data_IF_010377181738
#
_entry.id   IF_010377181738
#
_cell.length_a   1.000
_cell.length_b   1.000
_cell.length_c   1.000
_cell.angle_alpha   90.00
_cell.angle_beta   90.00
_cell.angle_gamma   90.00
#
_symmetry.space_group_name_H-M   'P 1'
#
loop_
_entity.id
_entity.type
_entity.pdbx_description
1 polymer ?
#
# COMPACT_ATOMS: atom_id res chain seq x y z
N UNK A 1 -2.95 28.13 5.46
CA UNK A 1 -2.54 28.28 4.41
C UNK A 1 -2.93 27.97 3.38
N UNK A 2 -3.92 28.53 1.99
CA UNK A 2 -4.64 27.54 1.15
C UNK A 2 -3.09 27.53 0.57
N UNK A 3 -1.96 26.04 0.27
CA UNK A 3 -1.17 26.15 -0.61
C UNK A 3 -1.84 26.00 -1.89
N UNK A 4 -1.28 26.19 -3.34
CA UNK A 4 -1.77 26.17 -4.71
C UNK A 4 -1.09 25.83 -5.82
N UNK A 5 -0.71 24.85 -6.07
CA UNK A 5 0.81 24.47 -6.43
C UNK A 5 0.36 24.42 -8.34
N UNK A 6 -0.93 24.86 -8.52
CA UNK A 6 -1.53 24.60 -9.67
C UNK A 6 -1.34 26.02 -11.23
N UNK A 7 -0.60 27.23 -10.49
CA UNK A 7 0.18 28.02 -11.15
C UNK A 7 0.99 28.89 -10.46
N UNK A 8 2.27 29.10 -10.99
CA UNK A 8 3.04 29.40 -10.80
C UNK A 8 3.22 30.60 -9.41
N UNK A 9 2.19 31.92 -9.75
CA UNK A 9 2.26 32.16 -8.27
C UNK A 9 1.92 31.46 -6.88
N UNK A 10 1.20 30.50 -7.03
CA UNK A 10 1.17 29.61 -5.75
C UNK A 10 1.58 28.97 -5.06
N UNK A 11 2.32 28.04 -6.83
CA UNK A 11 3.79 27.13 -6.45
C UNK A 11 4.75 28.24 -5.98
N UNK A 12 5.42 29.70 -6.14
CA UNK A 12 6.17 30.29 -5.88
C UNK A 12 5.88 30.78 -4.14
N UNK A 13 4.56 31.07 -4.00
CA UNK A 13 4.19 31.21 -2.81
C UNK A 13 4.31 30.28 -1.56
N UNK A 14 4.47 28.54 -2.19
CA UNK A 14 4.58 27.63 -0.99
C UNK A 14 5.86 27.42 -1.26
N UNK A 15 6.98 27.56 -2.09
CA UNK A 15 7.96 27.25 -1.69
C UNK A 15 8.45 28.76 -0.87
N UNK A 16 7.64 30.00 -1.09
CA UNK A 16 8.38 30.93 0.08
C UNK A 16 8.14 30.70 1.64
N UNK A 17 6.90 29.76 1.64
CA UNK A 17 6.78 29.33 3.08
C UNK A 17 7.58 28.64 3.60
N UNK A 18 8.47 27.53 2.83
CA UNK A 18 9.14 26.78 2.74
C UNK A 18 10.29 27.90 3.36
N UNK A 19 10.73 28.13 2.65
CA UNK A 19 12.24 29.26 3.08
C UNK A 19 12.06 29.64 4.36
N UNK A 20 10.78 30.25 4.70
CA UNK A 20 10.49 31.17 5.85
C UNK A 20 10.41 30.23 6.85
N UNK A 21 10.06 29.40 7.45
CA UNK A 21 9.70 28.11 7.90
C UNK A 21 11.47 27.53 8.22
N UNK A 22 12.16 27.30 7.13
CA UNK A 22 13.61 26.89 7.64
C UNK A 22 14.33 27.95 8.02
N UNK A 23 13.99 29.19 7.74
CA UNK A 23 15.34 30.40 8.02
C UNK A 23 14.68 30.13 9.80
N UNK A 24 13.45 30.30 9.70
CA UNK A 24 13.06 29.90 11.34
C UNK A 24 13.32 29.01 12.07
N UNK A 25 13.61 27.66 11.61
CA UNK A 25 13.99 26.36 11.71
C UNK A 25 13.18 25.95 12.26
N UNK A 26 11.77 25.93 12.04
CA UNK A 26 10.28 25.54 12.67
C UNK A 26 10.23 24.25 11.96
N UNK A 27 10.30 23.04 12.81
CA UNK A 27 10.05 21.55 12.59
C UNK A 27 8.61 21.72 12.31
N UNK A 28 7.44 21.91 13.41
CA UNK A 28 6.25 21.95 13.60
C UNK A 28 5.88 22.61 11.76
N UNK A 29 5.62 23.92 11.81
CA UNK A 29 5.16 24.57 10.21
C UNK A 29 5.84 23.39 9.27
N UNK A 30 7.12 23.38 9.29
CA UNK A 30 7.96 22.42 8.10
C UNK A 30 7.00 21.15 7.53
N UNK A 31 6.83 20.33 8.66
CA UNK A 31 6.07 19.22 8.83
C UNK A 31 4.98 19.39 8.41
N UNK A 32 4.13 20.44 9.11
CA UNK A 32 2.43 21.11 8.25
C UNK A 32 2.47 21.28 6.81
N UNK A 33 3.44 21.82 6.18
CA UNK A 33 3.48 22.34 5.21
C UNK A 33 4.08 21.12 4.07
N UNK A 34 5.14 20.18 4.57
CA UNK A 34 4.96 18.96 3.48
C UNK A 34 3.85 17.94 3.57
N UNK A 35 2.86 18.00 4.23
CA UNK A 35 1.51 17.15 4.78
C UNK A 35 0.56 17.91 3.89
N UNK A 36 0.68 19.08 3.95
CA UNK A 36 -0.65 20.02 2.78
C UNK A 36 -0.30 19.84 1.70
N UNK A 37 1.43 20.40 1.05
CA UNK A 37 1.63 19.76 -0.13
C UNK A 37 1.31 18.56 -0.40
N UNK A 38 1.57 17.02 0.00
CA UNK A 38 0.87 15.67 0.03
C UNK A 38 -0.65 16.11 -0.60
N UNK A 39 -1.62 16.53 0.48
CA UNK A 39 -2.87 16.86 0.25
C UNK A 39 -3.03 17.38 -1.13
N UNK A 40 -2.55 18.23 -1.05
CA UNK A 40 -2.97 19.11 -2.73
C UNK A 40 -2.16 18.09 -3.81
N UNK A 41 -1.41 17.64 -3.43
CA UNK A 41 -1.03 16.41 -5.03
C UNK A 41 -2.20 15.38 -5.09
N UNK A 42 -2.63 15.21 -4.38
CA UNK A 42 -4.06 14.21 -4.27
C UNK A 42 -4.56 14.39 -4.81
N UNK A 43 -5.68 15.59 -4.11
CA UNK A 43 -6.84 16.25 -4.40
C UNK A 43 -6.73 16.68 -5.51
N UNK A 44 -5.51 17.22 -6.78
CA UNK A 44 -5.35 17.56 -7.94
C UNK A 44 -5.00 16.87 -9.01
N UNK A 45 -4.80 15.61 -8.06
CA UNK A 45 -3.65 14.56 -9.30
C UNK A 45 -2.91 14.96 -9.68
N UNK A 46 -1.86 15.93 -8.63
CA UNK A 46 -0.67 16.48 -9.48
C UNK A 46 0.75 15.66 -8.89
N UNK A 47 0.51 14.33 -9.42
CA UNK A 47 1.69 13.74 -9.06
C UNK A 47 3.16 14.10 -9.11
N UNK A 48 3.35 14.54 -10.37
CA UNK A 48 4.38 15.38 -11.13
C UNK A 48 5.53 16.00 -9.77
N UNK A 49 4.23 16.52 -8.74
CA UNK A 49 5.56 17.10 -7.48
C UNK A 49 5.34 16.56 -6.40
N UNK A 50 5.24 15.29 -6.30
CA UNK A 50 4.79 14.13 -5.35
C UNK A 50 6.55 14.51 -4.22
N UNK A 51 7.32 14.59 -4.89
CA UNK A 51 8.69 14.74 -4.06
C UNK A 51 9.30 15.82 -3.77
N UNK A 52 8.47 16.89 -4.09
CA UNK A 52 8.51 18.64 -3.18
C UNK A 52 8.06 17.94 -1.76
N UNK A 53 6.91 17.04 -1.00
CA UNK A 53 6.89 17.13 -0.12
C UNK A 53 7.95 16.05 0.73
N UNK A 54 8.55 15.10 0.16
CA UNK A 54 9.21 14.36 0.47
C UNK A 54 11.17 15.00 0.68
N UNK A 55 10.85 15.99 -0.04
CA UNK A 55 12.51 17.10 0.36
C UNK A 55 12.11 17.71 1.35
N UNK A 56 10.63 18.32 1.73
CA UNK A 56 10.56 18.95 2.89
C UNK A 56 10.48 18.64 4.09
N UNK A 57 10.15 16.84 3.82
CA UNK A 57 10.15 16.13 4.89
C UNK A 57 11.38 15.67 5.31
N UNK A 58 12.46 15.77 4.34
CA UNK A 58 13.92 15.27 4.90
C UNK A 58 14.52 16.86 5.83
N UNK A 59 14.09 18.28 5.38
CA UNK A 59 14.48 19.42 5.65
C UNK A 59 13.72 18.88 7.45
N UNK A 60 12.38 19.19 7.39
CA UNK A 60 11.58 19.18 8.66
C UNK A 60 12.32 18.00 9.95
N UNK A 61 12.45 16.71 9.42
CA UNK A 61 13.93 15.73 9.83
C UNK A 61 15.12 16.27 10.26
N UNK A 62 15.72 17.08 9.77
CA UNK A 62 17.05 17.66 9.88
C UNK A 62 16.67 18.51 11.24
N UNK A 63 15.65 19.48 10.78
CA UNK A 63 15.09 19.98 11.77
C UNK A 63 15.11 20.01 13.23
N UNK A 64 14.53 18.88 13.36
CA UNK A 64 14.74 18.11 14.99
C UNK A 64 15.65 17.11 15.73
N UNK A 65 16.27 17.30 14.70
CA UNK A 65 17.86 16.99 15.38
C UNK A 65 18.63 18.04 15.98
N UNK A 66 18.84 18.21 17.11
CA UNK A 66 19.10 19.60 17.65
C UNK A 66 20.94 19.26 17.90
N UNK A 67 21.61 18.28 17.56
CA UNK A 67 22.75 17.83 17.66
C UNK A 67 23.13 18.41 15.87
N UNK A 68 22.45 18.35 14.82
CA UNK A 68 22.56 18.38 13.63
C UNK A 68 22.22 20.10 13.68
N UNK A 69 21.20 20.78 13.79
CA UNK A 69 21.06 22.20 14.11
C UNK A 69 21.97 22.79 14.20
N UNK A 70 22.32 22.41 15.56
CA UNK A 70 23.98 23.34 15.95
C UNK A 70 25.10 23.22 15.65
N UNK A 71 25.28 21.60 14.78
CA UNK A 71 26.32 22.07 13.78
C UNK A 71 27.32 23.22 13.11
N UNK A 72 28.39 23.12 13.01
CA UNK A 72 29.48 23.98 12.24
C UNK A 72 27.85 23.44 10.43
N UNK A 73 28.30 22.25 10.45
CA UNK A 73 27.68 21.65 9.12
C UNK A 73 26.33 22.54 8.46
N UNK A 74 25.66 21.96 9.18
CA UNK A 74 23.96 22.78 9.24
C UNK A 74 23.96 24.01 8.98
N UNK A 75 25.07 25.02 9.80
CA UNK A 75 24.87 26.57 9.53
C UNK A 75 25.63 26.64 7.87
N UNK A 76 26.57 25.72 7.51
CA UNK A 76 26.98 26.17 6.23
C UNK A 76 25.93 25.34 5.37
N UNK A 77 25.82 24.67 5.75
CA UNK A 77 24.51 24.01 4.62
C UNK A 77 23.56 24.14 4.47
N UNK A 78 22.17 25.29 5.47
CA UNK A 78 21.35 26.09 5.18
C UNK A 78 21.35 27.14 4.58
N UNK A 79 22.54 27.74 4.16
CA UNK A 79 22.18 28.87 3.02
C UNK A 79 22.46 27.97 1.81
N UNK A 80 23.25 26.80 1.35
CA UNK A 80 22.76 25.73 0.04
C UNK A 80 21.31 25.13 0.06
N UNK A 81 20.90 24.76 1.29
CA UNK A 81 19.34 24.66 1.24
C UNK A 81 18.47 25.73 1.10
N UNK A 82 18.67 27.11 1.18
CA UNK A 82 17.80 28.46 0.79
C UNK A 82 18.13 28.31 -0.34
N UNK A 83 19.25 28.63 -0.73
CA UNK A 83 19.51 28.68 -1.99
C UNK A 83 18.97 27.47 -2.96
N UNK A 84 19.08 25.98 -2.89
CA UNK A 84 18.53 25.50 -3.27
C UNK A 84 16.49 25.37 -3.34
N UNK A 85 16.12 25.93 -2.48
CA UNK A 85 14.60 26.33 -2.89
C UNK A 85 14.13 27.39 -3.74
N UNK A 86 15.13 28.66 -3.35
CA UNK A 86 15.17 29.95 -4.02
C UNK A 86 15.35 29.32 -6.17
N UNK A 87 16.28 28.22 -6.01
CA UNK A 87 16.58 27.61 -7.90
C UNK A 87 15.32 26.94 -8.03
N UNK A 88 14.65 25.66 -7.39
CA UNK A 88 13.32 25.37 -7.36
C UNK A 88 12.40 26.25 -7.41
N UNK A 89 11.76 27.46 -7.30
CA UNK A 89 11.15 28.45 -6.72
C UNK A 89 11.14 29.07 -8.37
N UNK A 90 12.47 29.19 -9.55
CA UNK A 90 12.40 30.13 -10.18
C UNK A 90 12.79 28.83 -11.35
N UNK A 91 12.60 27.16 -10.78
CA UNK A 91 12.93 26.38 -12.30
C UNK A 91 11.64 26.23 -13.07
N UNK A 92 12.14 26.02 -14.43
CA UNK A 92 10.95 25.38 -15.19
C UNK A 92 11.04 24.08 -15.59
N UNK A 93 12.07 23.12 -14.39
CA UNK A 93 12.45 21.78 -14.52
C UNK A 93 11.29 21.18 -13.62
N UNK A 94 10.39 20.16 -14.42
CA UNK A 94 9.47 19.50 -13.43
C UNK A 94 9.82 18.38 -13.19
N UNK A 95 11.16 17.82 -13.35
CA UNK A 95 11.59 16.28 -12.84
C UNK A 95 12.13 16.45 -11.00
N UNK A 96 10.87 16.52 -10.34
CA UNK A 96 11.36 16.36 -9.15
C UNK A 96 12.22 15.60 -8.20
N UNK A 97 11.86 14.61 -9.02
CA UNK A 97 13.06 13.41 -8.70
C UNK A 97 13.97 13.88 -8.72
N UNK A 98 14.54 14.41 -10.06
CA UNK A 98 16.19 14.30 -10.32
C UNK A 98 16.46 15.76 -9.32
N UNK A 99 15.43 16.70 -9.15
CA UNK A 99 15.66 17.60 -8.01
C UNK A 99 16.06 16.85 -6.50
N UNK A 100 14.94 15.98 -5.72
CA UNK A 100 15.09 15.52 -5.13
C UNK A 100 16.98 14.59 -4.68
N UNK A 101 17.10 13.94 -5.90
CA UNK A 101 18.53 13.16 -6.00
C UNK A 101 19.74 14.62 -5.72
N UNK A 102 19.13 15.92 -6.53
CA UNK A 102 20.34 16.62 -6.44
C UNK A 102 20.41 17.24 -5.05
N UNK A 103 19.32 17.30 -4.40
CA UNK A 103 19.18 17.94 -3.08
C UNK A 103 19.90 16.74 -2.22
N UNK A 104 19.60 15.50 -2.10
CA UNK A 104 20.55 14.48 -1.49
C UNK A 104 22.02 14.60 -1.86
N UNK A 105 21.98 14.83 -2.34
CA UNK A 105 23.77 14.93 -3.20
C UNK A 105 24.48 16.39 -2.42
N UNK A 106 23.43 16.87 -2.46
CA UNK A 106 24.26 18.38 -1.68
C UNK A 106 25.43 18.30 -1.07
N UNK A 107 25.02 16.94 0.24
CA UNK A 107 25.80 16.96 1.34
C UNK A 107 26.93 15.67 1.55
N UNK A 108 27.22 15.06 -0.18
CA UNK A 108 27.89 14.47 -0.12
C UNK A 108 29.45 14.44 0.00
N UNK A 109 29.72 15.61 -0.25
CA UNK A 109 30.95 16.46 -0.10
C UNK A 109 31.62 16.50 0.99
N UNK A 110 30.41 17.35 2.04
CA UNK A 110 30.62 18.05 2.81
C UNK A 110 30.83 17.38 4.21
N UNK A 111 30.26 16.34 4.38
CA UNK A 111 29.81 15.34 5.84
C UNK A 111 29.65 14.01 4.92
N UNK A 112 30.53 12.50 4.96
CA UNK A 112 29.98 11.57 4.70
C UNK A 112 28.82 11.04 5.43
N UNK A 113 28.68 11.72 6.92
CA UNK A 113 27.91 10.78 7.97
C UNK A 113 26.73 11.76 7.69
N UNK A 114 26.71 12.76 7.75
CA UNK A 114 25.18 13.57 7.41
C UNK A 114 24.49 13.20 6.24
N UNK A 115 25.38 13.45 5.33
CA UNK A 115 25.17 12.50 3.56
C UNK A 115 24.42 11.15 3.97
N UNK A 116 25.05 10.21 4.88
CA UNK A 116 24.03 9.00 5.15
C UNK A 116 23.22 9.08 5.97
N UNK A 117 22.91 9.82 6.48
CA UNK A 117 21.93 10.28 7.98
C UNK A 117 20.87 11.06 7.03
N UNK A 118 21.06 12.02 5.65
CA UNK A 118 20.33 12.60 4.86
C UNK A 118 19.52 11.64 3.97
N UNK A 119 20.92 10.79 3.06
CA UNK A 119 20.07 9.38 2.49
C UNK A 119 18.85 8.54 3.14
N UNK A 120 19.18 8.32 4.44
CA UNK A 120 18.32 7.06 5.30
C UNK A 120 16.84 7.96 5.44
N UNK A 121 16.91 9.19 5.65
CA UNK A 121 15.61 10.23 5.97
C UNK A 121 14.99 10.84 4.97
N UNK A 122 15.94 10.33 3.27
CA UNK A 122 14.88 10.16 2.00
C UNK A 122 14.61 9.18 1.83
N UNK A 123 14.81 8.24 2.34
CA UNK A 123 14.21 6.82 2.33
C UNK A 123 12.92 6.48 3.02
N UNK A 124 12.96 6.79 4.01
CA UNK A 124 11.93 7.07 5.47
C UNK A 124 10.86 8.27 4.77
N UNK A 125 10.92 9.10 4.20
CA UNK A 125 10.48 10.39 3.89
C UNK A 125 9.55 9.84 2.53
N UNK A 126 10.15 9.44 1.62
CA UNK A 126 9.33 8.38 0.54
C UNK A 126 8.16 7.69 1.39
N UNK A 127 8.77 6.71 2.28
CA UNK A 127 7.83 6.17 2.86
C UNK A 127 6.95 6.72 3.44
N UNK A 128 7.04 7.50 4.49
CA UNK A 128 5.68 8.36 5.14
C UNK A 128 5.03 9.41 4.47
N UNK A 129 5.66 10.02 3.54
CA UNK A 129 4.36 10.64 1.99
C UNK A 129 3.93 9.88 1.28
N UNK A 130 4.54 8.48 0.96
CA UNK A 130 3.94 7.10 0.63
C UNK A 130 2.43 6.65 1.52
N UNK A 131 2.52 6.77 2.96
CA UNK A 131 1.84 6.47 3.97
C UNK A 131 0.25 7.10 3.80
N UNK A 132 0.96 8.31 3.46
CA UNK A 132 0.14 9.46 3.52
C UNK A 132 -1.29 9.32 2.43
N UNK A 133 0.18 9.21 1.02
CA UNK A 133 -1.08 8.90 0.11
C UNK A 133 -1.90 7.59 0.13
N UNK A 134 -1.68 6.50 0.22
CA UNK A 134 -2.41 5.49 0.75
C UNK A 134 -3.36 6.02 1.87
N UNK A 135 -3.19 6.46 2.88
CA UNK A 135 -4.59 6.84 3.66
C UNK A 135 -5.21 7.70 2.68
N UNK A 136 -5.28 8.50 1.54
CA UNK A 136 -6.05 9.16 0.78
C UNK A 136 -6.64 8.08 -0.38
N UNK A 137 -6.29 7.00 -0.30
CA UNK A 137 -7.20 6.19 -1.09
C UNK A 137 -6.04 5.73 -2.74
N UNK A 138 -4.89 5.90 -2.75
CA UNK A 138 -3.64 5.41 -3.54
C UNK A 138 -3.57 4.03 -2.82
N UNK A 139 -3.43 3.00 -4.06
CA UNK A 139 -2.88 1.31 -3.26
C UNK A 139 -1.44 1.57 -3.02
N UNK A 140 -1.20 0.60 -2.54
CA UNK A 140 0.03 0.74 -2.34
C UNK A 140 1.43 0.14 -3.33
N UNK A 141 0.85 -0.05 -4.38
CA UNK A 141 1.40 -0.23 -5.78
C UNK A 141 1.60 0.57 -6.22
N UNK A 142 0.49 1.63 -6.47
CA UNK A 142 0.74 2.89 -7.33
C UNK A 142 1.68 3.80 -6.24
N UNK A 143 1.46 3.82 -5.41
CA UNK A 143 2.59 4.63 -4.03
C UNK A 143 4.08 3.81 -4.47
N UNK A 144 4.02 2.91 -4.64
CA UNK A 144 5.52 2.02 -4.59
C UNK A 144 6.18 2.35 -6.00
N UNK A 145 5.40 2.70 -7.21
CA UNK A 145 5.94 2.98 -8.02
C UNK A 145 6.66 4.53 -8.13
N UNK A 146 5.41 5.86 -7.73
CA UNK A 146 5.18 7.26 -7.72
C UNK A 146 6.68 7.16 -6.92
N UNK A 147 6.86 6.31 -5.75
CA UNK A 147 7.96 7.40 -4.71
C UNK A 147 9.13 5.91 -4.62
N UNK A 148 9.38 5.33 -5.39
CA UNK A 148 10.22 4.02 -5.71
C UNK A 148 10.69 3.54 -4.44
N UNK A 149 9.38 3.09 -3.48
CA UNK A 149 9.79 2.35 -2.44
C UNK A 149 9.16 1.32 -2.31
N UNK A 150 9.65 -0.07 -2.06
CA UNK A 150 9.09 -0.90 -1.58
C UNK A 150 8.01 -1.06 -1.37
N UNK A 151 7.05 -2.26 -1.64
CA UNK A 151 5.96 -2.27 -1.25
C UNK A 151 5.93 -2.93 0.22
N UNK A 152 6.45 -3.56 0.30
CA UNK A 152 7.06 -4.32 1.91
C UNK A 152 7.61 -3.17 2.91
N UNK A 153 8.21 -1.79 2.59
CA UNK A 153 8.77 -1.02 3.52
C UNK A 153 7.41 -0.11 3.76
N UNK A 154 6.39 -0.19 2.59
CA UNK A 154 5.03 0.69 2.81
C UNK A 154 4.34 0.22 3.92
N UNK A 155 4.03 -1.14 3.82
CA UNK A 155 3.47 -2.31 4.63
C UNK A 155 3.58 -2.63 5.94
N UNK A 156 4.67 -2.86 6.20
CA UNK A 156 5.27 -2.54 7.48
C UNK A 156 5.61 -1.05 8.11
N UNK A 157 5.42 0.00 7.45
CA UNK A 157 5.19 1.00 8.23
C UNK A 157 3.47 1.19 8.16
N UNK A 158 3.16 1.15 7.42
CA UNK A 158 1.45 1.12 7.08
C UNK A 158 0.68 0.26 8.51
N UNK A 159 1.25 -0.66 8.77
CA UNK A 159 0.88 -1.50 9.96
C UNK A 159 1.29 -1.33 11.17
N UNK A 160 2.06 -0.34 11.05
CA UNK A 160 2.57 0.14 12.95
C UNK A 160 2.12 1.28 12.82
N UNK A 161 1.34 1.98 11.95
CA UNK A 161 0.93 3.75 12.12
C UNK A 161 -0.93 3.30 12.63
N UNK A 162 -1.26 2.32 12.14
CA UNK A 162 -2.73 2.40 12.50
C UNK A 162 -3.52 2.88 11.48
N UNK A 163 -3.08 3.38 10.53
CA UNK A 163 -3.36 4.74 9.19
C UNK A 163 -4.28 3.75 8.65
N UNK A 164 -4.51 2.49 8.45
CA UNK A 164 -5.53 1.72 7.82
C UNK A 164 -6.55 0.94 8.72
N UNK A 165 -7.14 1.89 10.24
CA UNK A 165 -8.25 1.31 10.93
C UNK A 165 -9.16 2.19 10.61
N UNK A 166 -9.76 1.49 9.63
CA UNK A 166 -11.48 2.22 9.08
C UNK A 166 -12.52 1.39 9.59
N UNK A 167 -13.36 2.16 10.41
CA UNK A 167 -14.59 1.13 10.71
C UNK A 167 -14.90 0.28 9.36
N UNK A 168 -14.83 -0.80 9.35
CA UNK A 168 -15.49 -2.09 8.41
C UNK A 168 -17.06 -2.18 9.12
N UNK A 169 -17.85 -2.23 8.03
CA UNK A 169 -19.36 -2.06 8.16
C UNK A 169 -19.65 -3.81 9.10
N UNK A 170 -20.60 -3.71 9.62
CA UNK A 170 -20.82 -5.50 10.60
C UNK A 170 -21.08 -6.53 9.54
N UNK A 171 -22.11 -6.34 8.63
CA UNK A 171 -22.13 -7.26 7.32
C UNK A 171 -20.92 -7.49 6.56
N UNK A 172 -20.06 -6.71 6.72
CA UNK A 172 -18.63 -7.29 5.99
C UNK A 172 -17.50 -7.77 7.35
N UNK A 173 -17.95 -7.86 8.66
CA UNK A 173 -17.57 -8.29 9.70
C UNK A 173 -17.12 -9.91 9.58
N UNK A 174 -17.99 -10.57 8.64
CA UNK A 174 -18.25 -12.25 9.16
C UNK A 174 -16.86 -12.24 8.24
N UNK A 175 -16.58 -13.36 9.48
CA UNK A 175 -15.38 -14.53 8.64
C UNK A 175 -16.24 -15.31 7.30
N UNK A 176 -15.11 -15.12 6.42
CA UNK A 176 -15.55 -15.69 5.10
C UNK A 176 -14.44 -17.20 5.14
N UNK A 177 -14.51 -17.50 6.15
CA UNK A 177 -13.51 -19.21 6.42
C UNK A 177 -14.58 -19.99 5.58
N UNK A 178 -16.03 -19.77 5.72
CA UNK A 178 -16.75 -21.39 5.37
C UNK A 178 -16.59 -21.44 3.80
N UNK A 179 -16.50 -20.58 3.10
CA UNK A 179 -16.61 -20.41 1.75
C UNK A 179 -15.65 -20.82 1.17
N UNK A 180 -14.30 -21.24 1.92
CA UNK A 180 -12.90 -22.11 1.74
C UNK A 180 -13.34 -23.61 1.85
N UNK A 181 -14.26 -24.30 2.77
CA UNK A 181 -14.74 -25.36 3.48
C UNK A 181 -15.57 -25.64 2.48
N UNK A 182 -16.54 -25.01 1.62
CA UNK A 182 -18.32 -25.31 1.39
C UNK A 182 -17.79 -25.61 -0.26
N UNK A 183 -17.15 -25.15 -0.91
CA UNK A 183 -16.96 -25.04 -2.43
C UNK A 183 -15.88 -25.37 -2.73
N UNK A 184 -15.04 -26.13 -2.58
CA UNK A 184 -13.74 -26.45 -3.53
C UNK A 184 -13.41 -25.94 -4.54
N UNK A 185 -13.34 -24.91 -4.49
CA UNK A 185 -13.01 -24.03 -5.19
C UNK A 185 -11.51 -23.39 -5.36
N UNK A 186 -11.05 -23.56 -6.67
CA UNK A 186 -9.32 -23.23 -6.63
C UNK A 186 -9.52 -21.28 -6.11
N UNK A 187 -7.95 -21.37 -5.44
CA UNK A 187 -7.66 -19.59 -5.11
C UNK A 187 -6.54 -18.99 -5.83
N UNK A 188 -6.70 -17.87 -6.38
CA UNK A 188 -5.91 -17.11 -6.59
C UNK A 188 -5.60 -15.80 -5.46
N UNK A 189 -4.77 -15.64 -5.00
CA UNK A 189 -3.62 -14.29 -4.46
C UNK A 189 -3.54 -13.40 -4.97
N UNK A 190 -3.70 -12.69 -4.66
CA UNK A 190 -3.01 -11.16 -4.88
C UNK A 190 -1.83 -10.86 -4.61
N UNK A 191 -1.10 -9.66 -4.98
CA UNK A 191 0.85 -9.73 -4.13
C UNK A 191 0.38 -8.83 -2.68
N UNK A 192 -0.52 -8.27 -1.87
CA UNK A 192 -0.95 -8.13 -0.82
C UNK A 192 -0.98 -9.24 0.18
N UNK A 193 -1.96 -9.83 -0.13
CA UNK A 193 -1.94 -11.29 0.66
C UNK A 193 -1.05 -12.34 0.64
N UNK A 194 -0.27 -12.82 -0.19
CA UNK A 194 1.13 -13.08 -0.15
C UNK A 194 2.16 -12.16 0.52
N UNK A 195 2.14 -11.58 0.82
CA UNK A 195 3.76 -10.06 1.21
C UNK A 195 2.98 -10.35 2.59
N UNK A 196 1.67 -10.20 3.00
CA UNK A 196 1.49 -9.98 4.34
C UNK A 196 1.86 -11.60 4.97
N UNK A 197 1.38 -12.39 4.43
CA UNK A 197 1.13 -14.02 4.55
C UNK A 197 3.43 -14.47 4.73
N UNK A 198 3.81 -13.87 4.00
CA UNK A 198 5.46 -13.49 3.65
C UNK A 198 6.41 -13.17 4.97
N UNK A 199 5.42 -11.93 5.34
CA UNK A 199 6.25 -10.51 6.28
C UNK A 199 6.05 -11.52 7.97
N UNK A 200 5.37 -12.38 7.80
CA UNK A 200 4.95 -13.02 9.29
C UNK A 200 5.51 -14.14 9.76
N UNK A 201 6.09 -14.71 8.51
CA UNK A 201 6.37 -16.22 8.70
C UNK A 201 5.71 -17.52 7.74
N UNK A 202 4.65 -17.36 7.46
CA UNK A 202 3.94 -18.45 7.44
C UNK A 202 3.72 -18.80 6.02
N UNK A 203 4.41 -18.81 5.50
CA UNK A 203 4.67 -19.16 4.30
C UNK A 203 4.83 -20.89 3.82
N UNK A 204 4.36 -21.28 4.84
CA UNK A 204 4.65 -23.15 5.07
C UNK A 204 3.22 -23.25 4.81
N UNK A 205 2.39 -22.41 5.11
CA UNK A 205 0.80 -22.62 5.67
C UNK A 205 0.46 -23.00 3.81
N UNK A 206 1.27 -22.98 2.83
CA UNK A 206 0.64 -23.43 1.32
C UNK A 206 1.02 -25.05 1.53
N UNK A 207 2.21 -25.32 1.93
CA UNK A 207 2.48 -26.75 1.62
C UNK A 207 1.67 -27.42 2.80
N UNK A 208 1.33 -26.95 3.77
CA UNK A 208 0.12 -27.95 4.54
C UNK A 208 -1.16 -27.83 3.42
N UNK A 209 -1.51 -26.66 3.71
CA UNK A 209 -2.97 -26.61 2.71
C UNK A 209 -2.99 -27.28 1.50
N UNK A 210 -1.62 -27.28 0.31
CA UNK A 210 -2.05 -28.71 -0.84
C UNK A 210 -1.65 -29.73 -0.35
N UNK A 211 -1.28 -30.38 0.86
CA UNK A 211 -1.40 -31.79 0.93
C UNK A 211 -2.60 -32.07 1.69
N UNK A 212 -3.40 -31.12 2.71
CA UNK A 212 -4.85 -31.80 2.66
C UNK A 212 -5.28 -31.07 1.73
N UNK A 213 -5.52 -30.44 0.76
CA UNK A 213 -6.82 -30.35 -0.48
C UNK A 213 -5.68 -30.42 -1.78
N UNK A 214 -5.14 -31.86 -2.23
CA UNK A 214 -4.64 -31.87 -3.23
C UNK A 214 -5.43 -31.46 -4.60
N UNK A 215 -6.72 -31.53 -4.88
CA UNK A 215 -7.84 -31.36 -5.91
C UNK A 215 -8.29 -29.21 -6.02
N UNK A 216 -7.75 -28.34 -4.60
CA UNK A 216 -7.72 -27.52 -4.64
C UNK A 216 -6.19 -26.92 -5.58
N UNK A 217 -6.42 -25.72 -6.35
CA UNK A 217 -5.04 -25.23 -7.04
C UNK A 217 -5.18 -23.65 -6.24
N UNK A 218 -3.70 -23.58 -6.30
CA UNK A 218 -3.25 -22.16 -5.99
C UNK A 218 -2.33 -21.23 -6.67
N UNK A 219 -3.60 -20.07 -7.57
CA UNK A 219 -2.70 -19.49 -8.89
C UNK A 219 -1.94 -18.04 -8.09
N UNK A 220 -1.20 -17.49 -8.99
CA UNK A 220 -0.50 -16.28 -8.62
C UNK A 220 0.13 -16.10 -10.07
N UNK A 221 -0.43 -15.17 -10.13
CA UNK A 221 -0.40 -14.51 -11.63
C UNK A 221 0.89 -13.73 -12.21
N UNK A 222 1.44 -13.26 -13.27
CA UNK A 222 2.74 -12.96 -13.85
C UNK A 222 2.71 -11.61 -13.07
N UNK A 223 1.93 -10.87 -13.07
CA UNK A 223 1.96 -9.26 -12.25
C UNK A 223 2.42 -9.73 -10.82
N UNK A 224 1.45 -10.71 -10.24
CA UNK A 224 1.97 -10.68 -8.79
C UNK A 224 3.41 -11.55 -8.44
N UNK A 225 3.64 -12.46 -9.44
CA UNK A 225 5.11 -13.23 -9.63
C UNK A 225 6.01 -12.15 -9.33
N UNK A 226 6.14 -11.21 -10.51
CA UNK A 226 6.80 -9.74 -10.48
C UNK A 226 7.37 -8.86 -9.33
N UNK A 227 5.98 -8.42 -8.78
CA UNK A 227 5.69 -7.58 -7.69
C UNK A 227 5.90 -8.63 -5.91
N UNK A 228 5.94 -9.83 -6.08
CA UNK A 228 6.31 -10.47 -4.97
C UNK A 228 7.51 -11.33 -4.98
N UNK A 229 8.33 -11.42 -5.80
CA UNK A 229 8.94 -12.47 -6.45
C UNK A 229 10.53 -11.30 -6.61
N UNK A 230 10.30 -11.29 -8.20
CA UNK A 230 11.39 -10.17 -9.20
C UNK A 230 11.87 -9.03 -7.83
N UNK A 231 10.47 -8.13 -7.85
CA UNK A 231 11.22 -6.78 -7.28
C UNK A 231 11.82 -7.17 -6.00
N UNK A 232 11.69 -7.94 -5.10
CA UNK A 232 11.85 -8.46 -3.69
C UNK A 232 12.98 -8.94 -3.63
N UNK A 233 13.94 -9.81 -4.55
CA UNK A 233 15.12 -10.29 -4.90
C UNK A 233 16.14 -9.38 -5.12
N UNK A 234 15.73 -8.31 -5.30
CA UNK A 234 16.04 -7.23 -5.57
C UNK A 234 16.63 -6.21 -4.19
N UNK A 235 16.22 -6.51 -3.39
CA UNK A 235 15.86 -5.93 -1.53
C UNK A 235 16.38 -6.83 -0.88
N UNK A 236 17.77 -6.40 -0.77
CA UNK A 236 18.40 -7.79 0.32
C UNK A 236 17.65 -8.19 1.57
N UNK A 237 16.48 -7.48 2.26
CA UNK A 237 16.14 -7.63 3.40
C UNK A 237 14.63 -8.31 3.13
N UNK A 238 14.21 -8.36 2.03
CA UNK A 238 13.06 -9.10 1.47
C UNK A 238 13.33 -10.77 0.41
N UNK A 239 14.48 -10.85 0.06
CA UNK A 239 15.13 -11.67 -0.82
C UNK A 239 14.54 -12.97 -0.47
N UNK A 240 14.89 -13.17 1.03
CA UNK A 240 14.70 -14.56 1.96
C UNK A 240 12.86 -14.88 1.03
N UNK A 241 12.01 -13.94 1.51
CA UNK A 241 10.60 -14.19 1.01
C UNK A 241 10.67 -15.09 0.05
N UNK A 242 11.01 -13.98 -0.83
CA UNK A 242 11.08 -14.14 -2.65
C UNK A 242 10.97 -15.36 -2.97
N UNK A 243 12.66 -15.85 -2.19
CA UNK A 243 13.24 -17.02 -2.95
C UNK A 243 12.03 -18.42 -2.01
N UNK A 244 11.35 -18.23 -0.99
CA UNK A 244 10.76 -19.16 -1.00
C UNK A 244 9.30 -19.67 -1.02
N UNK A 245 8.98 -18.13 -2.06
CA UNK A 245 7.83 -18.05 -2.96
C UNK A 245 7.61 -18.93 -4.07
N UNK A 246 9.19 -18.42 -4.72
CA UNK A 246 9.63 -19.34 -6.10
C UNK A 246 10.14 -21.02 -5.30
N UNK A 247 10.32 -21.09 -4.34
CA UNK A 247 10.44 -22.45 -4.28
C UNK A 247 9.24 -23.18 -3.93
N UNK A 248 7.75 -22.72 -3.67
CA UNK A 248 6.85 -23.45 -3.84
C UNK A 248 5.72 -23.73 -5.37
N UNK A 249 6.38 -22.28 -6.12
CA UNK A 249 6.31 -22.58 -7.07
C UNK A 249 6.92 -23.85 -8.24
N UNK A 250 8.51 -23.91 -7.64
CA UNK A 250 9.11 -25.19 -8.09
C UNK A 250 8.52 -26.42 -7.48
N UNK A 251 7.76 -26.72 -6.85
CA UNK A 251 7.24 -27.63 -5.99
C UNK A 251 6.00 -27.91 -6.64
N UNK A 252 5.06 -27.25 -7.83
CA UNK A 252 3.72 -27.22 -8.28
C UNK A 252 3.15 -26.92 -6.86
N UNK A 253 3.34 -26.48 -5.76
CA UNK A 253 2.65 -25.78 -4.98
C UNK A 253 1.75 -24.43 -5.31
N UNK A 254 2.22 -23.56 -5.94
CA UNK A 254 1.58 -22.68 -6.84
C UNK A 254 1.55 -22.82 -8.28
N UNK A 255 0.46 -22.34 -9.37
CA UNK A 255 0.49 -22.42 -10.47
C UNK A 255 0.54 -21.17 -11.18
N UNK A 256 1.61 -20.90 -11.61
CA UNK A 256 1.94 -19.23 -12.35
C UNK A 256 0.88 -19.49 -13.38
N UNK A 257 0.22 -17.86 -13.58
CA UNK A 257 -0.51 -17.87 -14.75
C UNK A 257 0.45 -16.99 -15.89
N UNK A 258 1.00 -17.46 -16.69
CA UNK A 258 1.48 -16.73 -17.77
C UNK A 258 0.57 -15.68 -18.42
N UNK A 259 1.07 -14.90 -19.18
CA UNK A 259 0.29 -13.26 -19.29
C UNK A 259 0.01 -13.58 -20.71
N UNK A 260 -0.05 -14.21 -21.45
CA UNK A 260 -0.26 -14.79 -22.43
C UNK A 260 -1.78 -16.08 -22.70
N UNK A 261 -1.65 -16.50 -20.86
CA UNK A 261 -2.70 -17.45 -20.84
C UNK A 261 -4.24 -16.41 -19.81
N UNK A 262 -3.42 -14.93 -19.82
CA UNK A 262 -4.72 -14.21 -18.75
C UNK A 262 -5.66 -14.25 -19.93
N UNK A 263 -6.85 -14.03 -18.90
CA UNK A 263 -8.20 -13.59 -19.70
C UNK A 263 -8.38 -11.86 -20.34
N UNK A 264 -8.73 -11.44 -21.06
CA UNK A 264 -8.61 -10.33 -21.73
C UNK A 264 -9.24 -9.48 -20.62
N UNK A 265 -8.12 -8.30 -20.13
CA UNK A 265 -8.92 -7.35 -19.60
C UNK A 265 -10.17 -6.61 -20.04
N UNK A 266 -9.88 -6.01 -20.81
CA UNK A 266 -10.59 -4.88 -21.48
C UNK A 266 -11.83 -4.19 -21.33
N UNK A 267 -13.16 -4.79 -20.38
CA UNK A 267 -13.78 -3.93 -19.95
C UNK A 267 -13.72 -3.82 -18.87
N UNK A 268 -13.65 -4.89 -18.15
CA UNK A 268 -12.96 -4.88 -16.70
C UNK A 268 -12.38 -3.46 -16.13
N UNK A 269 -11.34 -3.20 -16.74
CA UNK A 269 -10.26 -2.55 -16.00
C UNK A 269 -10.83 -1.16 -16.48
N UNK A 270 -11.45 -0.76 -17.70
CA UNK A 270 -12.08 0.34 -17.86
C UNK A 270 -13.01 1.13 -16.79
N UNK A 271 -13.82 0.17 -17.25
CA UNK A 271 -15.36 0.31 -16.32
C UNK A 271 -14.49 0.50 -14.43
N UNK A 272 -14.14 -0.49 -14.06
CA UNK A 272 -13.43 0.01 -12.57
C UNK A 272 -13.02 1.11 -12.67
N UNK A 273 -11.65 1.55 -13.15
CA UNK A 273 -10.69 2.65 -13.24
C UNK A 273 -10.98 3.81 -13.50
N UNK A 274 -12.66 4.23 -14.42
CA UNK A 274 -13.49 4.94 -14.87
C UNK A 274 -14.89 5.31 -14.18
N UNK A 275 -14.73 4.72 -13.20
CA UNK A 275 -15.95 4.28 -11.95
C UNK A 275 -16.59 5.67 -11.35
N UNK A 276 -15.37 6.10 -10.98
CA UNK A 276 -15.34 7.32 -9.78
C UNK A 276 -14.33 7.87 -10.76
N UNK A 277 -14.92 9.73 -10.30
CA UNK A 277 -14.46 10.81 -10.64
C UNK A 277 -14.18 12.29 -9.78
N UNK A 278 -13.30 12.91 -9.43
CA UNK A 278 -13.45 13.91 -9.13
C UNK A 278 -13.61 15.66 -10.45
N UNK A 279 -14.02 16.60 -10.24
CA UNK A 279 -13.73 17.26 -10.46
C UNK A 279 -12.40 18.03 -11.10
N UNK A 280 -11.35 16.93 -10.97
CA UNK A 280 -9.95 16.83 -11.62
C UNK A 280 -9.42 15.74 -12.12
N UNK A 281 -10.46 15.07 -12.56
CA UNK A 281 -10.32 13.71 -13.62
C UNK A 281 -10.49 12.69 -12.59
N UNK A 282 -10.72 11.13 -13.67
CA UNK A 282 -11.19 10.29 -13.16
C UNK A 282 -10.13 9.57 -11.77
N UNK A 283 -10.94 8.90 -11.14
CA UNK A 283 -9.60 8.01 -9.45
C UNK A 283 -9.39 6.83 -10.40
N UNK A 284 -7.77 6.27 -10.49
CA UNK A 284 -7.52 5.08 -10.88
C UNK A 284 -7.38 4.01 -9.88
N UNK A 285 -8.01 2.79 -9.29
CA UNK A 285 -8.13 2.20 -8.18
C UNK A 285 -7.46 1.37 -8.20
N UNK A 286 -7.48 0.41 -8.75
CA UNK A 286 -7.41 -0.59 -9.37
C UNK A 286 -5.68 -0.74 -10.46
N UNK A 287 -4.83 -1.03 -9.65
CA UNK A 287 -3.19 -1.97 -9.90
C UNK A 287 -3.51 -2.64 -11.41
N UNK A 288 -2.62 -3.15 -12.03
CA UNK A 288 -2.79 -3.82 -13.44
C UNK A 288 -2.64 -5.45 -12.49
N UNK A 289 -2.15 -5.72 -11.09
CA UNK A 289 -1.78 -6.74 -10.68
C UNK A 289 -2.94 -7.18 -9.67
N UNK A 290 -3.49 -6.35 -8.95
CA UNK A 290 -5.01 -6.63 -8.66
C UNK A 290 -6.40 -7.20 -9.63
N UNK A 291 -5.79 -6.28 -10.53
CA UNK A 291 -6.57 -6.15 -11.72
C UNK A 291 -7.19 -7.93 -12.45
N UNK A 292 -5.90 -8.39 -12.84
CA UNK A 292 -5.59 -9.41 -13.19
C UNK A 292 -5.80 -10.74 -12.34
N UNK A 293 -5.71 -10.34 -11.09
CA UNK A 293 -6.05 -11.40 -10.13
C UNK A 293 -7.70 -11.53 -10.01
N UNK A 294 -8.48 -10.62 -9.81
CA UNK A 294 -9.77 -10.08 -10.36
C UNK A 294 -10.74 -10.64 -11.33
N UNK A 295 -10.06 -10.15 -12.53
CA UNK A 295 -10.45 -11.05 -13.89
C UNK A 295 -10.09 -12.67 -14.02
N UNK A 296 -8.99 -13.01 -13.26
CA UNK A 296 -8.99 -14.33 -13.40
C UNK A 296 -10.01 -15.17 -12.56
N UNK A 297 -10.23 -14.68 -11.00
CA UNK A 297 -11.20 -15.29 -10.28
C UNK A 297 -12.56 -15.56 -10.87
N UNK A 298 -12.89 -14.27 -11.61
CA UNK A 298 -14.21 -13.86 -12.17
C UNK A 298 -14.58 -15.22 -12.94
N UNK A 299 -13.45 -15.24 -14.18
CA UNK A 299 -13.67 -16.19 -15.45
C UNK A 299 -13.24 -17.62 -14.97
N UNK A 300 -12.46 -17.73 -13.93
CA UNK A 300 -12.43 -19.29 -13.41
C UNK A 300 -13.02 -19.77 -12.11
N UNK A 301 -14.00 -18.40 -11.88
CA UNK A 301 -15.00 -19.00 -10.61
C UNK A 301 -13.90 -19.78 -9.23
N UNK A 302 -13.00 -18.66 -9.37
CA UNK A 302 -12.07 -19.02 -8.01
C UNK A 302 -11.96 -18.12 -6.93
N UNK A 303 -11.56 -18.49 -5.07
CA UNK A 303 -12.11 -17.37 -4.50
C UNK A 303 -10.40 -17.02 -4.97
N UNK A 304 -10.86 -15.37 -4.44
CA UNK A 304 -10.01 -14.35 -4.65
C UNK A 304 -9.66 -14.03 -3.26
N UNK A 305 -7.98 -14.16 -3.24
CA UNK A 305 -7.69 -13.37 -1.68
C UNK A 305 -6.71 -12.05 -1.84
N UNK A 306 -7.35 -11.46 -1.20
CA UNK A 306 -7.00 -9.92 -1.70
C UNK A 306 -6.90 -9.29 -0.08
N UNK A 307 -5.70 -8.27 0.43
CA UNK A 307 -5.62 -7.66 1.41
C UNK A 307 -6.11 -6.19 0.78
N UNK A 308 -5.91 -5.65 -0.09
CA UNK A 308 -6.21 -4.09 -0.52
C UNK A 308 -7.43 -3.99 -0.27
N UNK A 309 -8.28 -2.93 0.50
CA UNK A 309 -9.56 -2.71 1.07
C UNK A 309 -10.45 -1.93 -0.35
N UNK A 310 -9.28 -1.08 -1.07
CA UNK A 310 -10.16 -1.05 -2.06
C UNK A 310 -10.58 -1.44 -3.36
N UNK A 311 -9.57 -2.48 -3.63
CA UNK A 311 -9.70 -3.56 -4.18
C UNK A 311 -11.14 -4.54 -3.88
N UNK A 312 -11.40 -5.26 -2.48
CA UNK A 312 -12.18 -5.56 -1.80
C UNK A 312 -13.50 -5.32 -1.71
N UNK A 313 -13.42 -3.78 -1.65
CA UNK A 313 -14.75 -2.55 -1.48
C UNK A 313 -15.10 -2.60 -2.56
N UNK A 314 -14.62 -2.55 -3.81
CA UNK A 314 -15.02 -2.61 -4.88
C UNK A 314 -16.19 -3.55 -5.41
N UNK A 315 -15.51 -5.03 -5.18
CA UNK A 315 -16.23 -5.76 -5.21
C UNK A 315 -17.21 -6.06 -4.33
N UNK A 316 -17.48 -5.35 -3.11
CA UNK A 316 -18.69 -6.40 -2.23
C UNK A 316 -19.17 -4.81 -2.12
N UNK A 317 -18.63 -4.10 -2.05
CA UNK A 317 -19.42 -2.78 -1.68
C UNK A 317 -18.94 -1.38 -2.11
N UNK A 318 -19.38 -1.40 -3.77
CA UNK A 318 -18.92 0.24 -4.27
C UNK A 318 -19.33 1.45 -4.12
N UNK A 319 -20.50 1.26 -3.07
CA UNK A 319 -21.20 2.63 -2.38
C UNK A 319 -20.46 3.21 -1.64
N UNK A 320 -19.97 2.26 -0.70
CA UNK A 320 -19.08 2.40 0.77
C UNK A 320 -17.84 2.69 0.27
N UNK A 321 -17.38 2.01 -0.98
CA UNK A 321 -16.00 2.76 -1.23
C UNK A 321 -16.49 4.24 -2.02
N UNK A 322 -17.50 4.23 -2.32
CA UNK A 322 -17.70 5.77 -2.42
C UNK A 322 -17.49 6.63 -1.71
N UNK A 323 -17.73 6.49 -0.46
CA UNK A 323 -18.25 7.75 0.63
C UNK A 323 -16.66 7.71 1.48
N UNK A 324 -16.24 6.98 0.94
CA UNK A 324 -14.89 6.20 1.65
C UNK A 324 -13.74 7.29 0.92
N UNK A 325 -13.94 7.40 -0.56
CA UNK A 325 -13.02 7.84 -1.26
C UNK A 325 -13.42 9.44 -1.29
N UNK A 326 -14.73 9.57 -1.14
CA UNK A 326 -15.41 11.29 -0.73
C UNK A 326 -14.57 11.97 0.45
N UNK A 327 -15.03 11.09 1.80
CA UNK A 327 -14.02 11.12 3.27
C UNK A 327 -12.34 11.18 2.84
N UNK A 328 -12.07 10.35 1.75
CA UNK A 328 -10.33 10.38 1.57
C UNK A 328 -9.52 11.50 1.02
N UNK A 329 -9.95 11.90 -0.22
CA UNK A 329 -10.06 13.43 -0.66
C UNK A 329 -10.60 14.33 -0.30
N UNK A 330 -11.86 14.54 0.98
CA UNK A 330 -11.88 15.92 1.46
C UNK A 330 -12.61 16.69 0.33
N UNK A 331 -13.38 15.64 -1.12
CA UNK A 331 -14.02 16.63 -2.17
C UNK A 331 -14.64 15.47 -2.49
N UNK A 332 -16.12 16.23 -3.02
CA UNK A 332 -17.41 15.30 -3.63
C UNK A 332 -16.24 14.43 -4.87
N UNK A 333 -16.75 12.77 -4.53
CA UNK A 333 -16.67 12.08 -5.56
C UNK A 333 -18.19 11.69 -6.64
N UNK A 334 -17.75 12.04 -7.81
CA UNK A 334 -19.42 11.13 -8.61
C UNK A 334 -18.56 10.00 -9.07
N UNK A 335 -19.64 9.53 -9.37
CA UNK A 335 -19.96 8.04 -10.05
C UNK A 335 -20.38 7.58 -11.31
N UNK A 336 -20.56 7.19 -12.17
CA UNK A 336 -21.50 6.45 -13.03
C UNK A 336 -21.81 5.54 -13.21
N UNK A 337 -23.42 5.83 -12.47
CA UNK A 337 -24.14 4.63 -12.33
C UNK A 337 -24.46 3.68 -13.76
N UNK A 338 -24.17 4.10 -14.52
CA UNK A 338 -24.23 2.73 -15.44
C UNK A 338 -23.13 1.81 -15.26
N UNK A 339 -21.88 2.51 -15.33
CA UNK A 339 -20.57 1.74 -15.13
C UNK A 339 -20.70 0.99 -13.48
N UNK A 340 -21.76 1.40 -12.37
CA UNK A 340 -21.22 1.07 -11.74
C UNK A 340 -22.34 -0.32 -11.85
N UNK A 341 -23.17 0.00 -12.32
CA UNK A 341 -24.49 -1.39 -12.72
C UNK A 341 -23.85 -2.50 -13.56
N UNK A 342 -22.74 -2.47 -14.41
CA UNK A 342 -22.24 -3.35 -15.46
C UNK A 342 -21.31 -3.61 -14.33
N UNK A 343 -20.32 -3.11 -13.53
CA UNK A 343 -19.07 -3.40 -12.81
C UNK A 343 -19.67 -4.38 -11.85
N UNK A 344 -21.23 -4.42 -10.55
CA UNK A 344 -21.42 -5.37 -10.38
C UNK A 344 -22.12 -6.10 -10.33
N UNK A 345 -22.38 -6.37 -12.18
CA UNK A 345 -22.81 -7.46 -12.30
C UNK A 345 -21.37 -8.68 -13.05
N UNK A 346 -20.70 -7.72 -13.41
CA UNK A 346 -19.45 -8.69 -13.89
C UNK A 346 -19.00 -8.92 -12.04
N UNK A 347 -18.67 -8.48 -11.06
CA UNK A 347 -18.07 -8.78 -9.83
C UNK A 347 -18.78 -9.22 -8.65
N UNK A 348 -19.65 -9.43 -9.12
CA UNK A 348 -20.90 -10.10 -8.03
C UNK A 348 -20.21 -11.53 -7.47
N UNK A 349 -20.31 -12.35 -8.82
CA UNK A 349 -19.87 -13.85 -8.82
C UNK A 349 -18.41 -14.04 -8.18
N UNK A 350 -17.60 -12.90 -8.09
CA UNK A 350 -16.30 -13.27 -7.18
C UNK A 350 -16.09 -12.92 -6.32
N UNK A 351 -16.14 -14.50 -5.77
CA UNK A 351 -15.67 -14.83 -4.29
C UNK A 351 -14.29 -13.50 -3.80
N UNK A 352 -14.50 -13.24 -2.43
CA UNK A 352 -13.23 -12.20 -1.97
C UNK A 352 -13.44 -12.74 -0.73
N UNK A 353 -11.91 -13.21 -0.12
CA UNK A 353 -11.41 -13.65 1.13
C UNK A 353 -9.81 -12.81 1.32
N UNK A 354 -9.73 -12.70 2.81
CA UNK A 354 -7.99 -12.07 2.86
C UNK A 354 -7.27 -12.71 3.40
N UNK A 355 -6.07 -12.59 3.44
CA UNK A 355 -5.00 -13.41 4.18
C UNK A 355 -5.55 -13.67 5.55
N UNK A 356 -5.91 -12.79 6.00
CA UNK A 356 -6.55 -13.14 7.49
C UNK A 356 -7.83 -14.40 7.88
N UNK A 357 -8.66 -14.26 6.52
CA UNK A 357 -9.53 -15.26 6.08
C UNK A 357 -8.96 -16.44 6.42
N UNK A 358 -7.95 -16.78 5.31
CA UNK A 358 -6.83 -17.98 4.74
C UNK A 358 -6.27 -18.53 5.86
N UNK A 359 -5.68 -17.68 6.84
CA UNK A 359 -4.86 -17.99 8.25
C UNK A 359 -6.28 -18.50 9.16
N UNK A 360 -7.22 -18.05 9.26
CA UNK A 360 -7.98 -18.61 10.17
C UNK A 360 -9.01 -19.69 9.83
N UNK A 361 -9.30 -19.97 8.30
CA UNK A 361 -9.45 -21.46 7.95
C UNK A 361 -7.93 -22.28 8.21
N UNK A 362 -7.07 -22.09 8.35
CA UNK A 362 -5.70 -22.85 8.11
C UNK A 362 -6.00 -23.13 9.75
N UNK A 363 -6.37 -22.45 10.78
CA UNK A 363 -6.37 -22.23 12.38
C UNK A 363 -7.55 -22.83 12.33
N UNK A 364 -8.47 -23.46 12.13
CA UNK A 364 -9.88 -24.44 11.70
C UNK A 364 -9.46 -25.32 11.90
N UNK A 365 -8.88 -25.41 10.33
CA UNK A 365 -8.10 -27.16 9.86
C UNK A 365 -7.26 -27.44 10.86
N UNK A 366 -6.64 -27.08 11.84
CA UNK A 366 -5.69 -27.64 12.67
C UNK A 366 -4.54 -27.53 12.04
N UNK A 367 -4.13 -26.39 11.14
CA UNK A 367 -2.62 -26.34 10.47
C UNK A 367 -1.60 -26.47 11.51
N UNK A 368 -2.07 -25.43 12.74
CA UNK A 368 -1.28 -25.07 14.13
C UNK A 368 -1.19 -25.72 15.30
N UNK A 369 -2.06 -26.97 15.20
CA UNK A 369 -2.10 -27.93 16.54
C UNK A 369 -0.92 -28.15 17.46
N UNK A 370 0.24 -28.17 16.91
CA UNK A 370 1.39 -27.83 17.68
C UNK A 370 1.22 -26.46 19.01
N UNK A 371 1.14 -25.71 18.65
CA UNK A 371 0.93 -24.47 19.65
C UNK A 371 -0.35 -23.83 20.14
N UNK A 372 -1.49 -25.20 20.05
CA UNK A 372 -2.65 -24.95 20.75
C UNK A 372 -2.31 -24.70 22.80
N UNK A 373 -1.57 -24.98 23.12
CA UNK A 373 -1.34 -24.89 24.46
C UNK A 373 -0.93 -23.27 24.78
N UNK A 374 -0.28 -22.57 23.55
CA UNK A 374 -0.05 -20.84 23.62
C UNK A 374 -0.88 -20.03 23.73
N UNK A 375 -2.04 -20.02 23.68
CA UNK A 375 -3.02 -19.53 22.95
C UNK A 375 -2.72 -18.65 21.67
N UNK A 376 -2.18 -19.09 20.66
CA UNK A 376 -0.84 -18.25 19.64
C UNK A 376 -2.40 -17.46 18.89
N UNK A 377 -3.53 -18.06 18.91
CA UNK A 377 -4.66 -18.00 17.40
C UNK A 377 -4.68 -16.18 17.88
N UNK A 378 -4.70 -15.66 18.51
CA UNK A 378 -4.83 -13.95 18.88
C UNK A 378 -3.40 -13.41 18.11
N UNK A 379 -2.00 -13.63 18.76
CA UNK A 379 -1.16 -12.93 18.28
C UNK A 379 -1.23 -13.64 16.58
N UNK A 380 -1.61 -14.52 16.33
CA UNK A 380 -1.15 -14.96 14.58
C UNK A 380 -1.83 -13.81 14.44
N UNK A 381 -3.40 -13.68 13.98
CA UNK A 381 -3.80 -13.00 13.39
C UNK A 381 -3.93 -11.73 13.20
N UNK A 382 -3.13 -11.25 14.16
CA UNK A 382 -2.98 -9.46 14.86
C UNK A 382 -1.47 -9.37 14.23
N UNK A 383 -0.87 -10.58 13.88
CA UNK A 383 0.81 -10.47 13.27
C UNK A 383 0.05 -10.30 11.88
N UNK A 384 -0.96 -10.80 11.12
CA UNK A 384 -1.09 -10.65 9.93
C UNK A 384 -1.34 -8.83 9.53
N UNK A 385 -2.25 -8.46 11.07
CA UNK A 385 -2.33 -7.14 10.60
C UNK A 385 -1.44 -5.78 10.58
N UNK A 386 -0.96 -6.61 11.31
CA UNK A 386 1.16 -5.75 11.31
C UNK A 386 1.87 -6.25 10.18
N UNK A 387 1.12 -7.32 9.50
CA UNK A 387 1.98 -7.55 8.40
C UNK A 387 1.29 -7.36 7.10
N UNK A 388 0.43 -6.17 7.27
CA UNK A 388 -0.04 -5.09 6.25
C UNK A 388 -1.47 -5.62 5.65
N UNK A 389 -2.59 -6.95 6.19
CA UNK A 389 -3.32 -7.17 6.01
C UNK A 389 -4.33 -6.03 6.42
N UNK A 390 -5.15 -5.49 5.37
CA UNK A 390 -6.40 -4.65 5.82
C UNK A 390 -7.88 -4.71 7.19
N UNK A 391 -7.64 -5.77 7.81
CA UNK A 391 -8.39 -6.04 8.86
C UNK A 391 -8.48 -4.71 10.16
N UNK A 392 -9.53 -5.26 10.66
CA UNK A 392 -10.01 -4.51 11.72
C UNK A 392 -9.56 -5.18 13.47
N UNK A 393 -9.08 -4.51 14.43
CA UNK A 393 -9.07 -4.87 16.02
C UNK A 393 -10.67 -5.63 16.12
N UNK A 394 -11.64 -5.18 15.62
CA UNK A 394 -13.32 -5.77 16.02
C UNK A 394 -13.41 -6.73 14.69
N UNK A 395 -12.56 -6.97 13.69
CA UNK A 395 -12.68 -8.35 13.01
C UNK A 395 -12.08 -9.58 13.70
N UNK A 396 -10.87 -9.03 13.86
CA UNK A 396 -9.81 -10.40 14.60
C UNK A 396 -10.46 -10.77 15.85
N UNK A 397 -11.41 -9.92 16.36
CA UNK A 397 -12.00 -10.59 18.07
C UNK A 397 -12.87 -11.17 17.48
N UNK A 398 -13.47 -10.69 16.62
CA UNK A 398 -14.77 -11.76 15.78
C UNK A 398 -14.78 -12.97 15.31
N UNK A 399 -13.36 -13.22 15.10
CA UNK A 399 -12.72 -14.58 13.94
C UNK A 399 -12.98 -15.23 16.03
N UNK A 400 -12.13 -14.71 16.82
CA UNK A 400 -11.79 -15.55 18.31
C UNK A 400 -13.40 -15.50 18.72
N UNK A 401 -13.81 -15.07 19.12
CA UNK A 401 -15.27 -14.66 19.50
C UNK A 401 -16.16 -15.16 19.24
N UNK A 402 -16.36 -15.81 18.02
CA UNK A 402 -17.77 -16.40 17.48
C UNK A 402 -17.10 -18.12 17.25
N UNK A 403 -16.34 -18.52 17.99
CA UNK A 403 -15.79 -19.82 17.93
C UNK A 403 -15.66 -20.10 16.56
N UNK A 404 -15.46 -19.56 15.39
CA UNK A 404 -15.39 -20.19 14.22
C UNK A 404 -13.60 -20.31 13.75
N UNK A 405 -13.11 -20.41 14.99
CA UNK A 405 -11.53 -21.10 14.88
C UNK A 405 -11.33 -21.78 15.95
N UNK A 406 -12.50 -22.34 16.91
CA UNK A 406 -12.64 -23.44 17.88
C UNK A 406 -12.57 -24.76 16.84
N UNK A 407 -11.32 -25.32 16.98
CA UNK A 407 -11.90 -26.71 16.42
C UNK A 407 -12.77 -27.67 17.51
N UNK A 408 -13.89 -28.27 17.14
CA UNK A 408 -13.91 -29.44 17.91
C UNK A 408 -13.35 -30.18 18.00
N UNK A 409 -12.79 -30.40 19.07
CA UNK A 409 -11.71 -31.56 19.27
C UNK A 409 -12.30 -33.13 19.01
#
# INVERSE_FOLDING_TARGET
MVLDLSNQKGYEKTIDAIIQELERENPISTKRISNEIVDYCVTKNDTAKIYIPVIVYIVYKSLTQNHIVNSKIWKRNKGKLLLFFENLKRSEDTDFKKQLNNFVFLFEKDDKDFFYYVKNISRKGRVKVGARLYSMGFSIKRVSDLLEVSNFDLQSYLSDTQMHNQKVPENLLVPKIEMLLKESKDVIFDSGALISIGNVGLINVFEEFKQRNPDVNLYMTEAVHNETIDIQEKVIRFGWIGIQYEYLIKKGIFTLIAKDKMPKNGTLEDLCNTLFYTRYGKLELLQRGELESVVFAQKNNCVLVIDEIVTRWLIEAPLKLHKLMESRYKEKVMYDKSKLDQANAMLKEVSVIRSVDFIGFAIKQGYFKKYDTLNFKKPLLYSLKYGGCATTYEEIDSYIAKGDVNVKD
#
